data_IF_432476756670
#
_entry.id   IF_432476756670
#
_cell.length_a   1.000
_cell.length_b   1.000
_cell.length_c   1.000
_cell.angle_alpha   90.00
_cell.angle_beta   90.00
_cell.angle_gamma   90.00
#
_symmetry.space_group_name_H-M   'P 1'
#
loop_
_entity.id
_entity.type
_entity.pdbx_description
1 polymer ?
#
# COMPACT_ATOMS: atom_id res chain seq x y z
N UNK A 1 -4.49 7.51 -9.25
CA UNK A 1 -3.94 6.71 -8.22
C UNK A 1 -2.25 6.97 -8.16
N UNK A 2 -1.74 7.39 -7.26
CA UNK A 2 0.06 7.83 -7.22
C UNK A 2 0.65 6.34 -6.67
N UNK A 3 2.07 6.15 -6.84
CA UNK A 3 2.06 5.06 -6.53
C UNK A 3 3.74 5.33 -5.79
N UNK A 4 3.38 4.67 -4.42
CA UNK A 4 5.20 5.53 -3.37
C UNK A 4 6.08 4.09 -3.43
N UNK A 5 6.89 4.47 -3.98
CA UNK A 5 7.76 3.12 -3.69
C UNK A 5 8.32 3.04 -2.11
N UNK A 6 8.17 1.83 -1.88
CA UNK A 6 8.71 1.45 -0.56
C UNK A 6 9.74 0.43 -0.37
N UNK A 7 10.93 1.00 0.45
CA UNK A 7 12.29 0.63 0.31
C UNK A 7 12.05 -0.58 2.34
N UNK A 8 10.88 -1.36 1.78
CA UNK A 8 10.92 -2.13 2.92
C UNK A 8 11.22 -3.61 2.28
N UNK A 9 11.38 -4.77 2.65
CA UNK A 9 12.38 -6.18 2.64
C UNK A 9 10.77 -6.72 1.66
N UNK A 10 11.06 -7.47 0.54
CA UNK A 10 8.99 -8.34 -0.24
C UNK A 10 8.34 -7.05 -0.66
N UNK A 11 8.39 -5.52 -0.30
CA UNK A 11 7.72 -5.06 -1.02
C UNK A 11 8.63 -3.62 -1.86
N UNK A 12 7.40 -3.28 -2.88
CA UNK A 12 8.26 -2.73 -3.63
C UNK A 12 7.47 -1.49 -3.93
N UNK A 13 6.14 -1.13 -4.32
CA UNK A 13 5.68 -0.13 -3.73
C UNK A 13 4.22 -0.11 -3.28
N UNK A 14 3.26 0.76 -3.02
CA UNK A 14 2.35 0.70 -2.76
C UNK A 14 1.04 2.60 -3.05
N UNK A 15 -0.14 2.46 -3.67
CA UNK A 15 -0.98 3.33 -4.01
C UNK A 15 -2.04 3.54 -3.82
N UNK A 16 -2.76 4.34 -2.97
CA UNK A 16 -3.78 4.43 -2.73
C UNK A 16 -5.36 5.36 -3.29
N UNK A 17 -5.90 4.63 -3.50
CA UNK A 17 -7.02 5.91 -3.84
C UNK A 17 -8.25 5.95 -3.51
N UNK A 18 -8.42 7.51 -2.62
CA UNK A 18 -9.27 8.15 -2.10
C UNK A 18 -10.84 7.95 -2.62
N UNK A 19 -10.70 7.45 -3.55
CA UNK A 19 -12.11 8.09 -4.47
C UNK A 19 -12.97 6.91 -4.51
N UNK A 20 -12.04 5.78 -4.35
CA UNK A 20 -12.84 4.04 -4.56
C UNK A 20 -12.21 3.59 -2.85
N UNK A 21 -11.37 4.00 -2.27
CA UNK A 21 -10.75 3.10 -1.24
C UNK A 21 -9.84 2.30 -1.18
N UNK A 22 -9.15 2.49 -2.77
CA UNK A 22 -8.89 0.96 -3.33
C UNK A 22 -7.14 1.20 -2.62
N UNK A 23 -6.48 -0.07 -2.15
CA UNK A 23 -4.81 0.36 -1.76
C UNK A 23 -4.53 -1.16 -2.65
N UNK A 24 -3.60 -0.51 -3.47
CA UNK A 24 -2.47 -1.55 -4.35
C UNK A 24 -1.10 -1.32 -4.26
N UNK A 25 -1.06 -3.00 -3.66
CA UNK A 25 0.36 -3.01 -3.01
C UNK A 25 1.32 -3.98 -3.88
N UNK A 26 2.19 -3.87 -4.23
CA UNK A 26 3.56 -4.47 -5.09
C UNK A 26 4.47 -4.94 -4.65
N UNK A 27 4.13 -6.50 -4.47
CA UNK A 27 5.53 -7.16 -4.11
C UNK A 27 6.38 -7.70 -5.16
N UNK A 28 7.45 -8.26 -3.98
CA UNK A 28 8.29 -9.49 -4.99
C UNK A 28 7.32 -10.64 -5.40
N UNK A 29 6.37 -10.90 -4.23
CA UNK A 29 5.49 -12.10 -5.11
C UNK A 29 4.44 -11.88 -5.68
N UNK A 30 3.92 -10.59 -6.46
CA UNK A 30 2.95 -10.05 -6.80
C UNK A 30 2.28 -8.89 -7.02
N UNK A 31 1.10 -8.32 -7.53
CA UNK A 31 0.87 -7.26 -7.30
C UNK A 31 -0.96 -7.48 -6.34
N UNK A 32 -0.97 -6.89 -5.48
CA UNK A 32 -2.41 -7.55 -4.33
C UNK A 32 -3.48 -6.07 -4.37
N UNK A 33 -4.64 -6.00 -4.63
CA UNK A 33 -5.51 -5.04 -4.35
C UNK A 33 -6.34 -5.41 -3.54
N UNK A 34 -6.66 -4.08 -2.75
CA UNK A 34 -7.21 -4.43 -1.20
C UNK A 34 -8.47 -2.92 -1.56
N UNK A 35 -9.69 -3.83 -1.16
CA UNK A 35 -10.86 -2.82 -1.70
C UNK A 35 -11.34 -2.20 0.12
N UNK A 36 -12.45 -1.06 -0.08
CA UNK A 36 -12.69 -0.84 1.20
C UNK A 36 -11.67 -0.37 2.37
N UNK A 37 -10.52 -0.07 1.81
CA UNK A 37 -9.54 0.73 3.05
C UNK A 37 -9.39 2.18 3.22
N UNK A 38 -9.96 2.63 4.66
CA UNK A 38 -10.04 3.61 4.84
C UNK A 38 -8.74 4.54 4.62
N UNK A 39 -8.24 5.64 4.66
CA UNK A 39 -7.23 6.77 4.87
C UNK A 39 -6.41 6.39 5.88
N UNK A 40 -6.88 6.18 7.58
CA UNK A 40 -6.16 5.90 8.67
C UNK A 40 -5.15 4.34 8.29
N UNK A 41 -5.58 3.68 7.54
CA UNK A 41 -5.32 1.98 7.45
C UNK A 41 -3.76 2.17 6.32
N UNK A 42 -4.22 3.22 5.77
CA UNK A 42 -3.21 3.18 4.75
C UNK A 42 -2.11 4.66 5.13
N UNK A 43 -2.39 5.26 6.15
CA UNK A 43 -1.45 6.39 6.53
C UNK A 43 -0.51 5.00 7.55
N UNK A 44 -1.20 4.44 8.31
CA UNK A 44 -0.58 3.72 9.29
C UNK A 44 0.41 2.63 8.74
N UNK A 45 0.17 2.22 7.26
CA UNK A 45 0.92 1.24 6.32
C UNK A 45 2.11 2.10 6.56
N UNK A 46 1.96 2.96 5.68
CA UNK A 46 3.08 3.96 5.29
C UNK A 46 3.75 4.49 6.40
N UNK A 47 3.48 4.85 7.72
CA UNK A 47 4.32 5.01 8.35
C UNK A 47 5.10 3.56 9.42
N UNK A 48 4.58 2.62 9.06
CA UNK A 48 5.24 1.64 9.66
C UNK A 48 5.65 0.81 8.79
N UNK A 49 7.16 1.06 8.50
CA UNK A 49 8.12 0.35 7.05
C UNK A 49 8.34 -1.03 7.39
N UNK A 50 7.97 -1.60 8.57
CA UNK A 50 7.58 -2.87 8.82
C UNK A 50 6.79 -3.28 9.66
N UNK A 51 5.82 -4.17 8.44
CA UNK A 51 4.56 -4.72 8.59
C UNK A 51 4.79 -5.83 8.92
N UNK A 52 5.60 -6.81 10.09
CA UNK A 52 5.67 -7.75 10.67
C UNK A 52 4.79 -7.70 11.94
#
# INVERSE_FOLDING_TARGET
MEMKRLNATGLRSAGYDERTRKLVVETTAGTFEYANVSPEVYRRLMASPSPA
#
